data_IF_374588428314
#
_entry.id   IF_374588428314
#
_cell.length_a   1.000
_cell.length_b   1.000
_cell.length_c   1.000
_cell.angle_alpha   90.00
_cell.angle_beta   90.00
_cell.angle_gamma   90.00
#
_symmetry.space_group_name_H-M   'P 1'
#
loop_
_entity.id
_entity.type
_entity.pdbx_description
1 polymer ?
#
# COMPACT_ATOMS: atom_id res chain seq x y z
N UNK A 1 -16.98 3.37 -5.40
CA UNK A 1 -16.59 5.02 -4.95
C UNK A 1 -15.28 4.42 -4.87
N UNK A 2 -14.35 5.45 -4.76
CA UNK A 2 -12.81 5.12 -4.28
C UNK A 2 -12.78 5.36 -3.22
N UNK A 3 -12.53 4.72 -1.86
CA UNK A 3 -11.91 5.00 -0.69
C UNK A 3 -10.79 5.16 0.04
N UNK A 4 -10.20 6.40 -0.73
CA UNK A 4 -9.08 6.83 -0.39
C UNK A 4 -8.84 7.22 1.18
N UNK A 5 -10.09 7.57 1.92
CA UNK A 5 -10.35 7.75 3.34
C UNK A 5 -10.26 6.79 4.14
N UNK A 6 -10.12 5.50 3.71
CA UNK A 6 -9.74 4.50 4.78
C UNK A 6 -8.80 4.38 5.48
N UNK A 7 -8.44 4.10 7.25
CA UNK A 7 -7.75 4.64 7.75
C UNK A 7 -6.79 3.84 7.24
N UNK A 8 -7.37 2.10 7.45
CA UNK A 8 -6.55 0.77 6.77
C UNK A 8 -5.57 1.59 5.66
N UNK A 9 -5.95 1.84 4.70
CA UNK A 9 -5.56 1.90 3.38
C UNK A 9 -4.49 3.62 3.63
N UNK A 10 -4.89 4.32 4.50
CA UNK A 10 -3.90 5.06 4.97
C UNK A 10 -2.25 4.58 5.92
N UNK A 11 -2.79 3.74 6.88
CA UNK A 11 -1.70 2.78 7.70
C UNK A 11 -0.80 2.11 6.83
N UNK A 12 -1.60 1.58 5.84
CA UNK A 12 -0.69 0.51 4.92
C UNK A 12 -0.06 1.18 4.16
N UNK A 13 -0.45 2.10 3.05
CA UNK A 13 -0.03 3.22 2.22
C UNK A 13 0.77 4.25 2.34
N UNK A 14 1.32 4.57 3.49
CA UNK A 14 2.15 5.26 4.07
C UNK A 14 3.30 4.65 5.12
N UNK A 15 3.13 3.53 5.49
CA UNK A 15 4.27 2.62 6.05
C UNK A 15 4.90 1.33 5.34
N UNK A 16 4.27 0.69 4.94
CA UNK A 16 4.68 -0.77 4.44
C UNK A 16 4.43 -0.63 2.59
N UNK A 17 3.19 0.39 2.08
CA UNK A 17 3.45 0.18 0.62
C UNK A 17 3.61 1.66 0.04
N UNK A 18 4.03 1.47 -1.17
CA UNK A 18 4.10 2.91 -1.74
C UNK A 18 2.35 2.99 -2.36
N UNK A 19 1.59 4.34 -2.18
CA UNK A 19 0.52 4.55 -2.38
C UNK A 19 -0.15 3.97 -4.11
N UNK A 20 1.18 4.29 -4.84
CA UNK A 20 1.02 3.78 -6.43
C UNK A 20 0.39 2.77 -6.27
N UNK A 21 0.73 2.02 -5.51
CA UNK A 21 1.30 -0.27 -5.45
C UNK A 21 -0.51 0.12 -4.85
N UNK A 22 -0.67 0.62 -3.59
CA UNK A 22 -2.03 0.27 -3.19
C UNK A 22 -3.18 0.87 -4.44
N UNK A 23 -2.91 1.54 -4.71
CA UNK A 23 -4.04 1.91 -5.93
C UNK A 23 -3.93 1.00 -6.84
N UNK A 24 -2.92 0.33 -7.53
CA UNK A 24 -2.90 -0.38 -8.60
C UNK A 24 -3.55 -1.62 -7.61
N UNK A 25 -3.27 -2.06 -6.62
CA UNK A 25 -4.08 -3.37 -6.26
C UNK A 25 -5.88 -3.17 -6.27
N UNK A 26 -6.11 -1.79 -5.57
CA UNK A 26 -7.45 -1.38 -6.34
C UNK A 26 -8.57 -1.68 -7.42
N UNK A 27 -6.98 -1.00 -8.43
CA UNK A 27 -7.91 -0.77 -9.35
C UNK A 27 -7.68 -2.21 -9.80
N UNK A 28 -6.95 -2.96 -9.74
CA UNK A 28 -6.77 -4.40 -10.15
C UNK A 28 -8.46 -5.33 -9.47
N UNK A 29 -9.03 -5.02 -8.75
CA UNK A 29 -9.37 -5.19 -7.73
C UNK A 29 -10.95 -4.95 -8.61
N UNK A 30 -11.39 -3.40 -8.52
CA UNK A 30 -12.18 -2.80 -9.52
C UNK A 30 -12.15 -3.51 -11.09
N UNK A 31 -11.17 -4.16 -10.92
CA UNK A 31 -11.42 -4.80 -12.91
C UNK A 31 -11.08 -3.21 -13.58
N UNK A 32 -10.43 -2.13 -13.04
CA UNK A 32 -10.08 -0.97 -13.96
C UNK A 32 -8.46 -1.72 -14.55
N UNK A 33 -8.32 -2.48 -14.11
CA UNK A 33 -6.35 -2.74 -14.65
C UNK A 33 -6.10 -4.37 -14.49
N UNK A 34 -5.56 -4.82 -15.23
CA UNK A 34 -5.12 -6.38 -15.36
C UNK A 34 -4.36 -6.77 -14.52
N UNK A 35 -3.87 -5.89 -13.71
CA UNK A 35 -2.42 -6.25 -12.96
C UNK A 35 -2.41 -5.52 -11.84
N UNK A 36 -1.93 -5.90 -10.80
CA UNK A 36 -2.29 -5.48 -8.96
C UNK A 36 -0.52 -4.71 -9.33
N UNK A 37 -0.72 -4.27 -7.76
CA UNK A 37 0.60 -3.02 -7.16
C UNK A 37 1.75 -3.98 -7.35
N UNK A 38 2.90 -3.41 -7.27
CA UNK A 38 4.01 -4.76 -6.96
C UNK A 38 5.10 -4.01 -6.09
N UNK A 39 4.53 -4.69 -5.10
CA UNK A 39 5.65 -4.32 -3.93
C UNK A 39 7.14 -4.14 -3.56
N UNK A 40 7.94 -3.52 -3.72
CA UNK A 40 9.13 -3.66 -3.10
C UNK A 40 9.55 -3.99 -2.19
N UNK A 41 10.54 -5.16 -2.49
CA UNK A 41 10.75 -6.16 -1.22
C UNK A 41 11.48 -5.11 -0.09
N UNK A 42 12.30 -4.48 -0.51
CA UNK A 42 13.24 -3.67 0.22
C UNK A 42 12.52 -2.76 1.16
N UNK A 43 12.23 -1.98 0.20
CA UNK A 43 11.23 -0.62 0.92
C UNK A 43 10.07 -1.10 1.95
N UNK A 44 9.74 -2.42 1.68
CA UNK A 44 8.80 -3.22 2.73
C UNK A 44 9.19 -3.44 3.80
N UNK A 45 10.43 -3.96 3.87
CA UNK A 45 11.61 -4.21 4.95
C UNK A 45 11.49 -3.24 5.80
N UNK A 46 12.21 -2.25 4.79
CA UNK A 46 12.34 -0.91 5.61
C UNK A 46 11.42 -0.33 6.41
N UNK A 47 10.17 -0.04 5.76
CA UNK A 47 8.66 0.29 6.45
C UNK A 47 8.40 -0.75 7.66
N UNK A 48 8.96 -2.02 7.69
CA UNK A 48 8.48 -2.90 9.09
C UNK A 48 9.82 -2.53 10.27
N UNK A 49 11.24 -2.64 10.02
CA UNK A 49 11.96 -1.70 10.91
C UNK A 49 11.66 -0.44 11.25
N UNK A 50 11.37 0.31 11.01
CA UNK A 50 10.54 1.71 11.07
C UNK A 50 9.61 1.35 11.67
N UNK A 51 8.88 0.68 11.81
CA UNK A 51 7.42 0.49 12.47
C UNK A 51 7.71 -0.24 13.83
N UNK A 52 8.52 -1.09 13.88
CA UNK A 52 9.42 -1.53 15.56
C UNK A 52 10.25 -0.41 15.95
N UNK A 53 10.66 0.77 15.54
CA UNK A 53 11.31 1.48 16.21
C UNK A 53 10.69 2.63 16.97
N UNK A 54 9.37 3.06 16.38
CA UNK A 54 8.37 3.58 16.69
C UNK A 54 8.14 3.15 17.87
N UNK A 55 7.98 3.86 19.30
CA UNK A 55 7.45 3.46 20.43
C UNK A 55 6.04 3.68 20.74
#
# INVERSE_FOLDING_TARGET
>A
IEDYADDIFHTYANTLFDFTNVKAEMDYINHKRKIGGKVSINKFFEGLIFKCQDK
#
